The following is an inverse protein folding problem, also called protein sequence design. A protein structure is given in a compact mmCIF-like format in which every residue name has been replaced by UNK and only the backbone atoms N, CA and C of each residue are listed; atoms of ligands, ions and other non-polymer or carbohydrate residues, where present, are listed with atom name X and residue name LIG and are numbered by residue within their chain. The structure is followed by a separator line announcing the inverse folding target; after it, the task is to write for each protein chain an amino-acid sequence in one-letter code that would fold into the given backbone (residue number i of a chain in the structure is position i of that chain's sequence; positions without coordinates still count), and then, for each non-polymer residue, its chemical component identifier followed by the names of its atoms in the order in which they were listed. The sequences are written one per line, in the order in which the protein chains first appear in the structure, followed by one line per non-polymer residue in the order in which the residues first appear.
data_IF_980546138849
#
_entry.id   IF_980546138849
#
_cell.length_a   1.000
_cell.length_b   1.000
_cell.length_c   1.000
_cell.angle_alpha   90.00
_cell.angle_beta   90.00
_cell.angle_gamma   90.00
#
_symmetry.space_group_name_H-M   'P 1'
#
loop_
_entity.id
_entity.type
_entity.pdbx_description
1 polymer ?
#
# COMPACT_ATOMS: atom_id res chain seq x y z
N UNK A 1 27.92 3.16 -13.40
CA UNK A 1 26.87 3.28 -12.30
C UNK A 1 27.22 2.29 -11.43
N UNK A 2 27.81 2.39 -10.51
CA UNK A 2 28.06 0.97 -9.16
C UNK A 2 26.24 1.01 -8.82
N UNK A 3 26.05 -0.19 -8.16
CA UNK A 3 24.86 -0.43 -7.03
C UNK A 3 24.55 0.70 -6.42
N UNK A 4 25.97 1.06 -5.52
CA UNK A 4 25.81 2.06 -4.63
C UNK A 4 25.38 2.91 -5.03
N UNK A 5 26.41 3.85 -6.03
CA UNK A 5 25.99 4.92 -6.61
C UNK A 5 24.37 5.43 -7.10
N UNK A 6 23.75 4.02 -7.41
CA UNK A 6 22.63 4.07 -7.54
C UNK A 6 21.54 4.03 -6.21
N UNK A 7 21.89 3.73 -5.26
CA UNK A 7 21.06 3.67 -4.02
C UNK A 7 21.30 4.86 -3.14
N UNK A 8 22.78 5.24 -2.88
CA UNK A 8 23.06 5.97 -1.97
C UNK A 8 23.60 7.16 -2.44
N UNK A 9 23.99 7.66 -3.67
CA UNK A 9 24.46 8.31 -4.53
C UNK A 9 25.87 9.37 -4.77
N UNK A 10 26.53 8.06 -3.68
CA UNK A 10 27.89 7.93 -3.90
C UNK A 10 28.47 6.08 -3.25
N UNK A 11 29.71 6.15 -3.97
CA UNK A 11 30.49 4.90 -3.76
C UNK A 11 31.01 4.94 -2.40
N UNK A 12 31.08 4.09 -1.96
CA UNK A 12 31.80 3.72 -0.04
C UNK A 12 32.92 3.51 -0.12
N UNK A 13 33.73 4.23 0.56
CA UNK A 13 35.34 3.32 0.46
C UNK A 13 35.26 2.38 0.76
N UNK A 14 35.92 1.63 0.16
CA UNK A 14 36.24 0.13 -0.19
C UNK A 14 37.42 -0.16 1.20
N UNK A 15 38.30 1.06 1.47
CA UNK A 15 39.35 0.27 2.58
C UNK A 15 38.78 1.75 3.81
N UNK A 16 39.51 1.82 4.78
CA UNK A 16 39.46 3.21 6.01
C UNK A 16 39.94 4.00 5.57
N UNK A 17 41.29 4.15 4.81
CA UNK A 17 41.99 4.63 3.80
C UNK A 17 41.50 5.82 3.73
N UNK A 18 40.89 5.27 2.85
CA UNK A 18 40.12 6.21 1.51
C UNK A 18 38.49 6.76 2.00
N UNK A 19 38.15 6.58 3.77
CA UNK A 19 37.37 7.36 4.01
C UNK A 19 37.37 9.28 4.09
N UNK A 20 38.79 9.44 4.12
CA UNK A 20 39.15 10.76 3.89
C UNK A 20 38.40 11.30 2.17
N UNK A 21 38.68 10.53 1.43
CA UNK A 21 38.53 10.94 -0.10
C UNK A 21 37.04 10.63 -0.33
N UNK A 22 36.69 9.95 0.91
CA UNK A 22 35.18 9.47 0.11
C UNK A 22 34.22 11.23 0.54
N UNK A 23 33.50 11.69 -0.91
CA UNK A 23 32.55 12.34 -0.95
C UNK A 23 31.06 11.65 0.10
N UNK A 24 31.18 11.51 1.14
CA UNK A 24 29.73 11.14 2.00
C UNK A 24 29.08 13.40 2.00
N UNK A 25 28.22 13.12 1.36
CA UNK A 25 27.37 14.13 1.38
C UNK A 25 26.68 14.05 3.25
N UNK A 26 27.13 15.20 3.70
CA UNK A 26 27.37 16.12 4.75
C UNK A 26 25.47 15.45 5.29
N UNK A 27 25.66 14.43 6.29
CA UNK A 27 24.79 13.54 6.68
C UNK A 27 23.28 14.75 6.60
N UNK A 28 23.26 15.87 6.84
CA UNK A 28 21.81 16.75 6.68
C UNK A 28 21.74 16.70 5.49
N UNK A 29 22.14 17.10 4.14
CA UNK A 29 21.63 17.00 2.81
C UNK A 29 21.25 15.30 2.25
N UNK A 30 21.77 14.69 2.84
CA UNK A 30 21.40 13.29 2.63
C UNK A 30 19.84 13.11 3.10
N UNK A 31 19.72 13.20 4.77
CA UNK A 31 18.74 13.24 5.19
C UNK A 31 17.56 13.99 4.34
N UNK A 32 17.91 15.16 3.86
CA UNK A 32 16.99 16.04 3.21
C UNK A 32 16.52 15.35 1.58
N UNK A 33 17.76 15.09 1.31
CA UNK A 33 17.16 13.93 0.08
C UNK A 33 16.15 13.16 -0.12
N UNK A 34 16.79 11.48 0.92
CA UNK A 34 15.78 11.29 1.32
C UNK A 34 14.46 11.29 2.10
N UNK A 35 13.93 12.11 2.89
CA UNK A 35 12.94 12.91 3.22
C UNK A 35 12.10 13.68 1.91
N UNK A 36 12.72 14.07 1.25
CA UNK A 36 11.88 14.66 -0.25
C UNK A 36 11.96 13.29 -1.08
N UNK A 37 12.73 12.61 -1.15
CA UNK A 37 12.31 11.42 -1.94
C UNK A 37 11.27 10.31 -1.55
N UNK A 38 11.06 10.69 -0.24
CA UNK A 38 10.05 9.86 0.18
C UNK A 38 8.64 10.15 0.31
N UNK A 39 8.76 11.70 0.37
CA UNK A 39 7.29 12.89 0.11
C UNK A 39 7.01 12.60 -1.30
N UNK A 40 8.05 12.49 -2.20
CA UNK A 40 7.61 12.09 -4.01
C UNK A 40 6.22 10.57 -3.78
N UNK A 41 7.33 9.77 -3.30
CA UNK A 41 7.16 8.54 -2.93
C UNK A 41 5.88 7.87 -2.77
N UNK A 42 5.37 8.74 -1.51
CA UNK A 42 4.23 8.43 -0.67
C UNK A 42 3.41 9.45 -1.63
N UNK A 43 3.48 10.36 -1.96
CA UNK A 43 2.39 11.25 -3.07
C UNK A 43 2.00 10.34 -4.02
N UNK A 44 2.77 9.62 -4.78
CA UNK A 44 2.11 8.83 -5.94
C UNK A 44 1.57 7.78 -5.59
N UNK A 45 1.88 7.01 -4.73
CA UNK A 45 0.89 6.18 -3.90
C UNK A 45 -0.15 6.32 -3.30
N UNK A 46 -0.66 7.62 -3.03
CA UNK A 46 -1.71 7.91 -2.77
C UNK A 46 -2.47 8.46 -4.02
N UNK A 47 -1.93 8.87 -4.57
CA UNK A 47 -2.29 9.21 -5.94
C UNK A 47 -3.18 7.84 -7.00
N UNK A 48 -2.25 7.07 -6.87
CA UNK A 48 -2.60 5.51 -7.40
C UNK A 48 -3.62 4.61 -7.16
N UNK A 49 -3.33 4.48 -5.28
CA UNK A 49 -4.41 4.04 -5.05
C UNK A 49 -6.17 4.97 -5.12
N UNK A 50 -5.79 6.29 -4.90
CA UNK A 50 -7.04 7.09 -5.49
C UNK A 50 -7.60 6.78 -6.94
N UNK A 51 -7.02 6.81 -8.01
CA UNK A 51 -7.17 6.23 -9.34
C UNK A 51 -7.60 5.12 -9.43
N UNK A 52 -7.16 3.80 -8.67
CA UNK A 52 -7.50 2.37 -8.79
C UNK A 52 -8.72 2.57 -7.93
N UNK A 53 -9.04 3.00 -6.69
CA UNK A 53 -10.65 3.01 -6.15
C UNK A 53 -11.61 3.39 -7.13
N UNK A 54 -10.87 4.87 -7.64
CA UNK A 54 -12.14 5.36 -8.72
C UNK A 54 -12.78 4.33 -9.68
N UNK A 55 -11.54 4.05 -9.89
CA UNK A 55 -11.69 2.85 -11.57
C UNK A 55 -12.48 1.96 -11.44
N UNK A 56 -11.95 1.17 -10.27
CA UNK A 56 -12.91 -0.10 -9.40
C UNK A 56 -14.27 0.67 -9.05
N UNK A 57 -14.98 1.60 -8.10
CA UNK A 57 -15.98 2.06 -7.80
C UNK A 57 -16.42 2.59 -9.04
N UNK A 58 -15.72 3.08 -10.20
CA UNK A 58 -16.89 3.61 -11.21
C UNK A 58 -18.21 2.45 -12.17
N UNK A 59 -17.71 1.42 -12.01
CA UNK A 59 -18.77 0.24 -11.99
C UNK A 59 -19.35 -0.09 -10.79
N UNK A 60 -19.57 0.11 -9.94
CA UNK A 60 -20.07 -0.09 -8.38
C UNK A 60 -21.00 0.53 -8.16
N UNK A 61 -22.77 0.05 -8.48
CA UNK A 61 -23.53 0.15 -7.70
C UNK A 61 -24.26 0.55 -6.70
N UNK A 62 -24.94 2.21 -6.78
CA UNK A 62 -25.37 2.46 -4.57
C UNK A 62 -25.53 0.73 -4.15
N UNK A 63 -24.73 0.95 -2.99
CA UNK A 63 -25.41 -0.56 -2.01
C UNK A 63 -27.28 -0.44 -2.07
N UNK A 64 -27.35 -1.04 -1.69
CA UNK A 64 -28.86 -1.45 -1.25
C UNK A 64 -29.23 -0.70 -0.35
N UNK A 65 -30.29 -0.40 0.24
CA UNK A 65 -30.80 -0.27 1.71
C UNK A 65 -30.69 -0.97 2.38
N UNK A 66 -29.92 -1.35 3.53
CA UNK A 66 -30.43 -2.89 4.03
C UNK A 66 -30.85 -2.24 5.06
N UNK A 67 -31.87 -3.42 5.86
CA UNK A 67 -32.29 -2.90 7.23
C UNK A 67 -31.42 -3.82 8.29
N UNK A 68 -31.59 -3.46 9.75
CA UNK A 68 -30.87 -4.21 10.77
C UNK A 68 -31.50 -5.63 10.66
N UNK A 69 -31.40 -6.45 11.30
CA UNK A 69 -31.28 -7.89 10.89
C UNK A 69 -31.57 -8.34 9.26
N UNK A 70 -31.37 -7.74 8.35
CA UNK A 70 -31.64 -8.18 7.30
C UNK A 70 -30.09 -9.01 6.93
N UNK A 71 -30.86 -10.64 6.33
CA UNK A 71 -29.69 -11.39 6.01
C UNK A 71 -29.47 -11.32 4.45
N UNK A 72 -28.17 -11.14 4.06
CA UNK A 72 -27.71 -10.90 2.95
C UNK A 72 -26.73 -12.01 2.38
N UNK A 73 -26.76 -12.96 1.42
CA UNK A 73 -26.09 -13.85 0.35
C UNK A 73 -25.17 -12.96 -0.31
N UNK A 74 -23.84 -13.01 0.31
CA UNK A 74 -22.59 -12.53 -0.35
C UNK A 74 -22.26 -13.29 -1.77
N UNK A 75 -21.82 -12.92 -2.49
CA UNK A 75 -20.65 -13.50 -3.58
C UNK A 75 -19.35 -13.70 -3.02
N UNK A 76 -18.76 -14.86 -3.31
CA UNK A 76 -17.27 -15.18 -2.73
C UNK A 76 -16.51 -15.19 -3.86
N UNK A 77 -17.46 -14.96 -4.85
CA UNK A 77 -15.97 -15.54 -5.93
C UNK A 77 -15.00 -14.52 -6.21
N UNK A 78 -14.76 -13.33 -5.99
CA UNK A 78 -13.70 -12.72 -5.46
C UNK A 78 -13.26 -12.82 -4.80
N UNK A 79 -12.98 -13.41 -3.48
CA UNK A 79 -12.63 -13.54 -2.37
C UNK A 79 -11.78 -14.67 -2.52
N UNK A 80 -10.16 -14.43 -2.41
CA UNK A 80 -8.89 -15.57 -2.32
C UNK A 80 -9.66 -16.31 -1.18
N UNK A 81 -10.37 -17.33 -1.09
CA UNK A 81 -10.42 -18.30 0.05
C UNK A 81 -9.36 -19.46 0.40
N UNK A 82 -8.77 -19.24 0.80
CA UNK A 82 -7.62 -20.16 1.21
C UNK A 82 -8.12 -21.77 1.84
N UNK A 83 -9.20 -22.19 1.91
CA UNK A 83 -9.81 -23.42 1.83
C UNK A 83 -10.38 -23.61 0.70
N UNK A 84 -10.60 -25.32 0.27
CA UNK A 84 -11.33 -25.94 -1.04
C UNK A 84 -12.63 -25.43 -0.98
N UNK A 85 -12.74 -24.43 -2.03
CA UNK A 85 -14.15 -24.16 -1.93
C UNK A 85 -15.01 -25.49 -2.55
N UNK A 86 -15.92 -25.84 -1.88
CA UNK A 86 -17.03 -26.55 -2.80
C UNK A 86 -17.66 -25.63 -3.18
N UNK A 87 -17.72 -25.75 -5.00
CA UNK A 87 -18.81 -24.95 -5.31
C UNK A 87 -20.12 -24.72 -5.01
N UNK A 88 -20.67 -23.48 -4.40
CA UNK A 88 -21.83 -23.56 -4.10
C UNK A 88 -21.50 -22.87 -2.23
N UNK A 89 -20.06 -23.31 -1.60
CA UNK A 89 -20.16 -22.22 -0.17
C UNK A 89 -20.48 -21.16 -0.05
N UNK A 90 -21.86 -20.84 0.41
CA UNK A 90 -22.64 -19.38 0.78
C UNK A 90 -21.84 -19.27 2.43
N UNK A 91 -21.66 -18.21 2.24
CA UNK A 91 -20.89 -17.77 3.93
C UNK A 91 -22.14 -16.82 4.32
N UNK A 92 -22.95 -17.18 5.49
CA UNK A 92 -23.66 -16.51 5.98
C UNK A 92 -23.15 -14.96 7.34
N UNK A 93 -23.36 -14.04 6.93
CA UNK A 93 -22.39 -12.96 7.58
C UNK A 93 -23.55 -12.04 8.01
N UNK A 94 -23.59 -11.75 9.44
CA UNK A 94 -24.36 -10.95 9.72
C UNK A 94 -23.89 -9.24 10.27
N UNK A 95 -24.49 -8.07 10.39
CA UNK A 95 -23.44 -6.73 10.09
C UNK A 95 -23.80 -7.03 11.74
N UNK A 96 -22.72 -6.33 12.41
CA UNK A 96 -22.45 -6.40 13.69
C UNK A 96 -23.30 -4.90 14.65
N UNK A 97 -23.50 -4.78 15.59
CA UNK A 97 -24.45 -3.90 16.29
C UNK A 97 -23.53 -3.11 16.39
N UNK A 98 -23.41 -1.89 15.97
CA UNK A 98 -22.56 -0.39 16.33
C UNK A 98 -23.38 0.44 17.11
N UNK A 99 -23.70 0.16 18.26
CA UNK A 99 -24.31 1.26 19.74
C UNK A 99 -22.96 2.25 19.70
N UNK A 100 -23.37 3.11 19.36
CA UNK A 100 -23.03 4.47 19.18
C UNK A 100 -24.23 5.28 20.34
N UNK A 101 -23.47 5.18 21.51
CA UNK A 101 -24.05 6.20 22.55
C UNK A 101 -23.50 7.49 21.87
#
# INVERSE_FOLDING_TARGET
MSPFECSLGFQPPLFPSQELDASVPSALPFVWHCRRTWMRARRVLAQSSRRTKAAADRHRASPPAYVYGQRVWLSTKDLPLQAPSQAGSQVHWSIPHHQGS
#
